data_IF_950814447186
#
_entry.id   IF_950814447186
#
_cell.length_a   1.000
_cell.length_b   1.000
_cell.length_c   1.000
_cell.angle_alpha   90.00
_cell.angle_beta   90.00
_cell.angle_gamma   90.00
#
_symmetry.space_group_name_H-M   'P 1'
#
loop_
_entity.id
_entity.type
_entity.pdbx_description
1 polymer ?
#
# COMPACT_ATOMS: atom_id res chain seq x y z
N UNK A 1 9.94 4.64 -5.40
CA UNK A 1 8.61 5.53 -5.16
C UNK A 1 8.04 6.10 -6.26
N UNK A 2 6.87 5.97 -6.50
CA UNK A 2 5.51 6.77 -7.56
C UNK A 2 4.72 7.54 -7.07
N UNK A 3 4.72 8.75 -7.07
CA UNK A 3 3.53 9.70 -6.74
C UNK A 3 2.21 9.06 -7.31
N UNK A 4 1.47 8.89 -6.78
CA UNK A 4 -0.21 8.31 -7.24
C UNK A 4 -0.77 9.99 -7.92
N UNK A 5 -0.39 10.86 -7.26
CA UNK A 5 -1.29 12.06 -7.81
C UNK A 5 -0.59 12.70 -9.34
N UNK A 6 0.64 12.44 -9.28
CA UNK A 6 1.06 12.61 -11.09
C UNK A 6 0.54 11.66 -11.77
N UNK A 7 -0.02 10.64 -11.43
CA UNK A 7 -0.08 9.50 -12.22
C UNK A 7 -1.58 9.43 -12.57
N UNK A 8 -2.78 9.96 -11.80
CA UNK A 8 -3.89 9.98 -11.66
C UNK A 8 -4.83 10.90 -11.55
N UNK A 9 -4.27 12.24 -12.40
CA UNK A 9 -4.51 13.48 -12.46
C UNK A 9 -5.79 13.57 -13.32
N UNK A 10 -6.42 12.68 -14.28
CA UNK A 10 -7.66 12.58 -14.97
C UNK A 10 -8.19 11.09 -15.45
N UNK A 11 -7.07 9.94 -14.63
CA UNK A 11 -7.92 8.38 -14.76
C UNK A 11 -7.91 7.53 -13.44
N UNK A 12 -8.61 7.41 -13.43
CA UNK A 12 -8.96 6.38 -12.29
C UNK A 12 -7.53 5.08 -12.51
N UNK A 13 -6.98 4.53 -11.58
CA UNK A 13 -6.54 3.16 -11.46
C UNK A 13 -7.35 1.80 -11.36
N UNK A 14 -7.39 1.10 -12.33
CA UNK A 14 -7.75 -0.37 -12.23
C UNK A 14 -7.30 -1.65 -12.62
N UNK A 15 -6.93 -2.08 -11.82
CA UNK A 15 -5.94 -3.26 -12.06
C UNK A 15 -6.82 -4.47 -11.28
N UNK A 16 -7.14 -5.25 -12.45
CA UNK A 16 -7.90 -6.67 -12.13
C UNK A 16 -7.35 -7.41 -11.21
N UNK A 17 -8.06 -8.62 -11.25
CA UNK A 17 -7.23 -9.84 -10.21
C UNK A 17 -6.37 -10.16 -10.68
N UNK A 18 -4.95 -10.04 -9.90
CA UNK A 18 -3.51 -10.40 -10.38
C UNK A 18 -2.45 -10.80 -8.93
N UNK A 19 -0.93 -11.33 -8.95
CA UNK A 19 -0.51 -11.26 -8.13
C UNK A 19 0.68 -10.72 -8.39
N UNK A 20 1.83 -10.65 -7.44
CA UNK A 20 3.42 -9.61 -7.80
C UNK A 20 3.78 -10.83 -6.60
N UNK A 21 5.08 -10.95 -7.17
CA UNK A 21 6.50 -11.73 -6.49
C UNK A 21 7.32 -10.31 -5.54
N UNK A 22 6.59 -8.98 -5.62
CA UNK A 22 7.22 -8.14 -4.57
C UNK A 22 6.61 -7.68 -3.48
N UNK A 23 6.59 -7.28 -2.70
CA UNK A 23 5.91 -6.03 -1.76
C UNK A 23 5.52 -4.76 -2.58
N UNK A 24 4.07 -4.75 -2.17
CA UNK A 24 3.45 -3.50 -2.64
C UNK A 24 2.73 -2.63 -1.66
N UNK A 25 3.20 -1.64 -1.01
CA UNK A 25 3.24 -0.68 -0.11
C UNK A 25 1.95 0.70 -0.75
N UNK A 26 1.55 1.06 -0.18
CA UNK A 26 0.11 2.20 -0.77
C UNK A 26 0.62 3.38 0.72
N UNK A 27 0.92 3.91 0.36
CA UNK A 27 0.53 5.27 1.28
C UNK A 27 -0.48 6.28 0.91
N UNK A 28 -1.51 5.89 1.29
CA UNK A 28 -2.79 7.11 0.90
C UNK A 28 -3.32 8.32 1.44
N UNK A 29 -2.82 9.33 1.43
CA UNK A 29 -3.05 10.87 1.58
C UNK A 29 -4.76 11.32 1.25
N UNK A 30 -4.86 11.12 0.42
CA UNK A 30 -6.21 11.01 -0.48
C UNK A 30 -6.86 10.35 -1.34
N UNK A 31 -7.50 8.98 -1.05
CA UNK A 31 -8.25 7.92 -1.95
C UNK A 31 -9.61 7.16 -1.62
N UNK A 32 -10.24 6.50 -2.85
CA UNK A 32 -11.64 6.25 -2.15
C UNK A 32 -11.60 5.57 -3.21
N UNK A 33 -12.49 4.37 -3.63
CA UNK A 33 -12.85 3.01 -3.78
C UNK A 33 -12.85 2.06 -3.19
N UNK A 34 -12.06 0.77 -3.82
CA UNK A 34 -12.31 -0.25 -3.49
C UNK A 34 -10.52 -0.90 -3.91
N UNK A 35 -10.15 -2.22 -2.43
CA UNK A 35 -8.82 -3.10 -2.48
C UNK A 35 -9.62 -4.37 -2.24
N UNK A 36 -9.80 -5.11 -3.09
CA UNK A 36 -9.99 -6.33 -2.95
C UNK A 36 -8.66 -7.24 -2.57
N UNK A 37 -8.47 -7.99 -1.13
CA UNK A 37 -7.04 -9.19 -0.91
C UNK A 37 -7.68 -9.67 -0.50
N UNK A 38 -7.38 -11.42 -1.42
CA UNK A 38 -7.29 -12.52 -0.75
C UNK A 38 -8.70 -13.08 -1.40
N UNK A 39 -10.12 -12.88 0.22
CA UNK A 39 -10.71 -12.98 0.18
C UNK A 39 -11.38 -11.57 0.76
N UNK A 40 -10.60 -10.62 1.04
CA UNK A 40 -11.50 -9.61 1.84
C UNK A 40 -11.29 -8.18 0.85
N UNK A 41 -12.72 -7.84 1.08
CA UNK A 41 -13.04 -6.16 0.49
C UNK A 41 -12.84 -5.12 1.28
N UNK A 42 -11.83 -4.15 1.25
CA UNK A 42 -11.84 -3.13 1.43
C UNK A 42 -11.81 -1.68 1.55
N UNK A 43 -13.01 -1.19 2.42
CA UNK A 43 -13.13 0.44 1.51
C UNK A 43 -11.92 0.63 1.45
N UNK A 44 -11.27 2.14 0.40
CA UNK A 44 -10.33 2.90 0.33
C UNK A 44 -10.93 3.83 0.83
N UNK A 45 -10.12 4.53 2.07
CA UNK A 45 -10.29 5.89 2.75
C UNK A 45 -8.72 6.50 3.09
N UNK A 46 -9.04 7.99 3.06
CA UNK A 46 -7.45 8.42 3.36
C UNK A 46 -6.74 8.22 4.66
N UNK A 47 -5.74 8.43 4.73
CA UNK A 47 -4.96 8.56 6.06
C UNK A 47 -4.82 7.19 6.22
N UNK A 48 -4.73 5.72 5.05
CA UNK A 48 -4.32 4.61 5.18
C UNK A 48 -2.68 4.20 4.49
N UNK A 49 -2.32 3.03 4.96
CA UNK A 49 -1.41 1.95 4.43
C UNK A 49 -2.21 0.98 4.61
N UNK A 50 -1.56 0.32 2.93
CA UNK A 50 -2.01 -1.29 2.22
C UNK A 50 -0.60 -1.17 2.22
N UNK A 51 -0.52 -2.21 2.65
CA UNK A 51 0.79 -3.65 3.00
C UNK A 51 0.19 -4.83 2.05
N UNK A 52 1.32 -5.09 0.82
CA UNK A 52 0.56 -6.91 0.37
C UNK A 52 1.89 -7.48 0.17
N UNK A 53 1.90 -8.39 0.86
CA UNK A 53 2.95 -9.55 0.75
C UNK A 53 3.56 -10.04 -0.59
N UNK A 54 4.69 -10.26 -1.09
CA UNK A 54 4.48 -11.22 -2.57
C UNK A 54 3.55 -12.30 -2.20
N UNK A 55 3.01 -12.32 -3.21
CA UNK A 55 2.39 -13.72 -3.69
C UNK A 55 1.22 -13.78 -3.29
N UNK A 56 -0.02 -12.52 -2.39
CA UNK A 56 -0.80 -12.72 -2.21
C UNK A 56 -1.95 -11.49 -3.62
N UNK A 57 -3.32 -12.29 -3.76
CA UNK A 57 -4.07 -12.14 -4.75
C UNK A 57 -4.41 -11.00 -4.89
N UNK A 58 -4.79 -9.67 -5.61
CA UNK A 58 -5.53 -8.50 -4.80
C UNK A 58 -5.85 -7.75 -6.50
N UNK A 59 -7.18 -7.42 -6.33
CA UNK A 59 -7.64 -6.14 -7.12
C UNK A 59 -7.80 -5.22 -6.68
N UNK A 60 -7.31 -4.40 -7.20
CA UNK A 60 -7.43 -2.54 -7.38
C UNK A 60 -8.29 -1.83 -7.90
N UNK A 61 -9.03 -0.75 -7.24
CA UNK A 61 -9.35 0.59 -7.93
C UNK A 61 -9.35 1.78 -6.93
N UNK A 62 -8.31 2.65 -7.63
CA UNK A 62 -8.34 4.05 -7.00
C UNK A 62 -8.85 5.17 -7.97
N UNK A 63 -9.79 5.98 -7.62
CA UNK A 63 -10.51 6.86 -7.83
C UNK A 63 -8.91 7.87 -9.15
N UNK A 64 -9.61 8.62 -9.71
CA UNK A 64 -8.61 10.09 -10.19
C UNK A 64 -8.72 10.93 -9.18
N UNK A 65 -7.37 11.55 -9.10
CA UNK A 65 -7.13 12.69 -7.99
C UNK A 65 -6.91 11.85 -6.49
N UNK A 66 -6.57 10.86 -6.59
CA UNK A 66 -5.71 10.47 -5.35
C UNK A 66 -4.58 10.43 -5.29
N UNK A 67 -4.10 10.84 -3.99
CA UNK A 67 -3.01 11.42 -3.46
C UNK A 67 -2.18 10.55 -2.90
N UNK A 68 -0.63 10.26 -2.64
CA UNK A 68 -0.15 9.15 -1.81
C UNK A 68 1.11 8.63 -2.92
N UNK A 69 1.43 7.79 -2.52
CA UNK A 69 2.67 7.11 -3.11
C UNK A 69 2.35 5.43 -3.21
N UNK A 70 3.15 5.12 -3.91
CA UNK A 70 3.10 3.29 -4.08
C UNK A 70 4.82 3.56 -3.64
N UNK A 71 5.09 2.37 -3.19
CA UNK A 71 6.22 2.14 -3.18
C UNK A 71 6.14 0.10 -2.96
N UNK A 72 6.98 0.04 -3.98
CA UNK A 72 7.35 -1.78 -4.50
C UNK A 72 8.51 -2.18 -4.25
N UNK A 73 8.77 -3.29 -3.58
CA UNK A 73 9.91 -3.85 -3.65
C UNK A 73 10.17 -5.09 -3.64
N UNK A 74 11.11 -5.91 -3.97
CA UNK A 74 11.75 -7.46 -4.10
C UNK A 74 11.71 -7.76 -2.32
N UNK A 75 11.76 -9.12 -2.40
CA UNK A 75 12.22 -9.70 -1.04
C UNK A 75 13.78 -9.76 -0.43
N UNK A 76 14.92 -9.81 -1.97
CA UNK A 76 15.98 -9.90 -1.80
C UNK A 76 16.50 -8.60 -1.43
N UNK A 77 16.06 -6.98 -1.33
CA UNK A 77 16.21 -6.13 -0.62
C UNK A 77 16.03 -6.17 0.62
N UNK A 78 14.97 -6.98 1.65
CA UNK A 78 15.21 -7.21 3.03
C UNK A 78 15.84 -7.65 3.16
N UNK A 79 15.87 -9.43 2.98
CA UNK A 79 17.21 -10.38 3.03
C UNK A 79 18.55 -10.13 4.06
N UNK A 80 18.55 -8.66 3.93
CA UNK A 80 19.98 -8.49 4.37
C UNK A 80 19.90 -7.42 5.06
N UNK A 81 19.02 -7.47 5.92
CA UNK A 81 18.76 -6.50 7.08
C UNK A 81 18.41 -7.12 8.43
N UNK A 82 19.15 -6.71 9.26
CA UNK A 82 19.48 -7.49 10.72
C UNK A 82 18.35 -7.70 11.30
N UNK A 83 18.13 -9.29 12.05
CA UNK A 83 16.72 -9.85 12.38
C UNK A 83 16.04 -9.74 13.19
N UNK A 84 16.16 -8.35 14.22
CA UNK A 84 15.20 -7.96 14.88
C UNK A 84 14.49 -7.24 14.31
N UNK A 85 14.53 -6.61 13.00
CA UNK A 85 14.06 -5.46 11.75
C UNK A 85 12.99 -6.26 11.17
N UNK A 86 13.82 -7.53 10.61
CA UNK A 86 12.84 -8.76 10.19
C UNK A 86 11.87 -9.13 10.81
N UNK A 87 11.90 -9.45 12.33
CA UNK A 87 10.68 -9.80 12.68
C UNK A 87 9.60 -8.35 12.89
N UNK A 88 9.78 -7.17 13.03
CA UNK A 88 9.36 -5.98 13.26
C UNK A 88 8.51 -5.92 11.62
N UNK A 89 9.51 -6.28 10.31
CA UNK A 89 8.23 -5.83 9.37
C UNK A 89 7.66 -6.78 8.79
N UNK A 90 8.13 -8.13 9.46
CA UNK A 90 7.13 -9.38 9.22
C UNK A 90 5.79 -9.43 10.13
N UNK A 91 5.69 -8.87 11.09
CA UNK A 91 4.73 -8.25 12.35
C UNK A 91 3.56 -7.30 11.54
N UNK A 92 4.38 -6.76 11.04
CA UNK A 92 3.39 -5.56 10.54
C UNK A 92 3.21 -5.55 8.94
N UNK A 93 3.48 -6.93 8.17
CA UNK A 93 2.92 -7.51 6.84
C UNK A 93 1.67 -7.96 7.28
N UNK A 94 1.61 -8.77 8.56
CA UNK A 94 0.79 -9.90 9.33
C UNK A 94 -0.78 -9.10 8.58
N UNK A 95 -0.99 -7.78 8.22
CA UNK A 95 -2.32 -6.89 8.23
C UNK A 95 -2.00 -5.84 6.99
N UNK A 96 -2.97 -6.13 6.22
CA UNK A 96 -2.97 -5.66 4.74
C UNK A 96 -3.43 -3.94 4.92
N UNK A 97 -4.25 -3.61 5.96
CA UNK A 97 -4.38 -2.53 6.00
C UNK A 97 -4.05 -1.93 7.53
N UNK A 98 -4.14 -0.68 7.55
CA UNK A 98 -3.53 0.38 8.36
C UNK A 98 -4.15 1.39 8.22
N UNK A 99 -4.99 1.77 9.60
CA UNK A 99 -5.82 3.29 9.36
C UNK A 99 -5.08 4.33 10.76
N UNK A 100 -4.50 5.50 10.43
CA UNK A 100 -3.87 6.15 11.23
C UNK A 100 -4.60 7.19 11.66
N UNK A 101 -4.49 7.91 12.62
CA UNK A 101 -5.07 9.49 12.76
C UNK A 101 -3.99 10.58 12.06
N UNK A 102 -4.90 11.33 11.87
CA UNK A 102 -4.15 12.50 10.97
C UNK A 102 -3.02 12.98 11.47
N UNK A 103 -2.21 13.03 12.61
CA UNK A 103 -1.27 13.62 13.33
C UNK A 103 -0.22 11.96 13.23
N UNK A 104 -0.09 10.94 13.23
CA UNK A 104 0.58 9.94 12.85
C UNK A 104 0.58 9.49 11.20
N UNK A 105 -0.47 9.97 10.60
CA UNK A 105 0.09 9.89 9.30
C UNK A 105 0.85 10.83 8.83
N UNK A 106 0.65 12.22 9.25
CA UNK A 106 1.45 12.77 9.18
C UNK A 106 2.53 12.75 9.18
N UNK A 107 3.30 12.71 10.04
CA UNK A 107 4.59 12.72 10.90
C UNK A 107 5.51 11.07 9.55
N UNK A 108 4.08 10.43 9.25
CA UNK A 108 5.01 9.13 8.06
C UNK A 108 5.06 10.18 6.71
N UNK A 109 4.21 10.95 6.35
CA UNK A 109 4.87 11.62 5.16
C UNK A 109 5.64 13.18 5.03
N UNK A 110 6.33 13.42 6.35
CA UNK A 110 7.21 14.19 7.01
C UNK A 110 9.04 13.52 6.76
N UNK A 111 8.77 12.36 5.91
CA UNK A 111 9.55 11.57 6.20
C UNK A 111 10.54 11.65 4.48
#
# INVERSE_FOLDING_TARGET
>A
MINLGDLLVDKNMKEGLHRHNFFFLMILEQASRKHHIDFKNYHVVSNTIFIIPSGQVHELILEQGSKGYLITFYFSFYSHIHSYKKEVFQRATLNNLYHLDNEKFTKILAI
#
